data_IF_639704237141
#
_entry.id   IF_639704237141
#
_cell.length_a   1.000
_cell.length_b   1.000
_cell.length_c   1.000
_cell.angle_alpha   90.00
_cell.angle_beta   90.00
_cell.angle_gamma   90.00
#
_symmetry.space_group_name_H-M   'P 1'
#
loop_
_entity.id
_entity.type
_entity.pdbx_description
1 polymer ?
#
# COMPACT_ATOMS: atom_id res chain seq x y z
N UNK A 1 -42.77 -97.73 19.21
CA UNK A 1 -42.80 -96.06 19.20
C UNK A 1 -41.63 -95.57 18.70
N UNK A 2 -41.42 -95.11 17.44
CA UNK A 2 -40.02 -94.03 16.74
C UNK A 2 -40.79 -92.77 17.13
N UNK A 3 -39.81 -91.76 17.52
CA UNK A 3 -39.81 -90.48 17.15
C UNK A 3 -38.57 -90.13 16.84
N UNK A 4 -38.43 -90.10 15.09
CA UNK A 4 -37.36 -89.66 14.42
C UNK A 4 -37.57 -88.45 14.60
N UNK A 5 -36.55 -87.20 15.07
CA UNK A 5 -36.94 -85.60 14.37
C UNK A 5 -35.97 -85.66 13.41
N UNK A 6 -36.60 -85.17 11.77
CA UNK A 6 -35.89 -84.90 11.15
C UNK A 6 -35.57 -83.69 11.05
N UNK A 7 -34.09 -82.92 11.10
CA UNK A 7 -33.48 -82.07 10.68
C UNK A 7 -34.09 -81.44 9.26
N UNK A 8 -34.49 -80.54 9.39
CA UNK A 8 -35.31 -79.77 7.93
C UNK A 8 -33.68 -79.20 7.17
N UNK A 9 -32.98 -79.69 6.22
CA UNK A 9 -32.11 -79.24 5.47
C UNK A 9 -32.49 -78.66 3.86
N UNK A 10 -32.53 -77.35 4.20
CA UNK A 10 -32.77 -76.29 3.86
C UNK A 10 -32.53 -76.28 1.53
N UNK A 11 -33.43 -77.00 1.20
CA UNK A 11 -32.90 -76.96 0.05
C UNK A 11 -31.82 -75.91 -0.64
N UNK A 12 -30.71 -76.54 -1.54
CA UNK A 12 -29.70 -75.58 -1.61
C UNK A 12 -30.10 -74.35 -2.74
N UNK A 13 -31.20 -74.31 -3.54
CA UNK A 13 -31.74 -73.19 -4.05
C UNK A 13 -32.31 -72.31 -2.94
N UNK A 14 -32.67 -72.67 -2.26
CA UNK A 14 -33.60 -71.76 -1.42
C UNK A 14 -32.11 -70.81 -0.18
N UNK A 15 -31.02 -71.64 -0.18
CA UNK A 15 -30.03 -70.96 0.57
C UNK A 15 -29.42 -69.82 -0.94
N UNK A 16 -29.48 -70.53 -1.71
CA UNK A 16 -28.95 -69.67 -3.22
C UNK A 16 -29.75 -68.35 -2.75
N UNK A 17 -30.99 -68.56 -2.78
CA UNK A 17 -31.81 -67.38 -2.68
C UNK A 17 -31.77 -66.57 -1.60
N UNK A 18 -31.63 -67.05 -0.31
CA UNK A 18 -31.43 -66.03 0.67
C UNK A 18 -29.86 -65.40 0.91
N UNK A 19 -28.81 -66.26 0.12
CA UNK A 19 -27.73 -65.29 -0.27
C UNK A 19 -27.84 -64.34 -1.01
N UNK A 20 -28.50 -64.73 -2.44
CA UNK A 20 -28.45 -63.79 -3.33
C UNK A 20 -29.24 -62.17 -3.35
N UNK A 21 -30.67 -62.49 -2.71
CA UNK A 21 -31.38 -61.50 -1.92
C UNK A 21 -30.42 -60.42 -0.77
N UNK A 22 -30.00 -61.37 -0.10
CA UNK A 22 -28.94 -61.16 1.20
C UNK A 22 -27.76 -60.01 0.34
N UNK A 23 -27.35 -60.30 -0.60
CA UNK A 23 -26.01 -59.37 -1.55
C UNK A 23 -26.79 -58.43 -1.76
N UNK A 24 -27.60 -58.24 -2.75
CA UNK A 24 -28.70 -56.96 -3.15
C UNK A 24 -28.88 -56.01 -1.81
N UNK A 25 -29.65 -56.25 -1.07
CA UNK A 25 -29.48 -55.95 -0.03
C UNK A 25 -28.33 -54.80 0.35
N UNK A 26 -27.47 -55.62 0.71
CA UNK A 26 -26.18 -55.08 1.35
C UNK A 26 -25.53 -54.17 0.32
N UNK A 27 -25.82 -54.62 -1.22
CA UNK A 27 -25.07 -53.33 -1.89
C UNK A 27 -25.62 -52.50 -2.12
N UNK A 28 -27.18 -52.34 -1.74
CA UNK A 28 -28.19 -51.29 -1.61
C UNK A 28 -27.75 -50.23 -0.24
N UNK A 29 -27.36 -51.09 0.42
CA UNK A 29 -27.18 -49.83 1.98
C UNK A 29 -25.52 -49.62 1.53
N UNK A 30 -24.58 -49.98 1.14
CA UNK A 30 -23.42 -49.84 0.59
C UNK A 30 -23.44 -48.38 -0.26
N UNK A 31 -24.38 -48.52 -1.24
CA UNK A 31 -24.48 -47.89 -2.35
C UNK A 31 -25.08 -46.27 -1.81
N UNK A 32 -26.06 -46.50 -1.01
CA UNK A 32 -26.85 -45.26 -0.16
C UNK A 32 -25.88 -44.63 0.60
N UNK A 33 -24.70 -44.92 1.45
CA UNK A 33 -23.64 -44.71 2.43
C UNK A 33 -23.10 -43.85 1.75
N UNK A 34 -22.31 -44.69 0.29
CA UNK A 34 -21.47 -43.99 -0.25
C UNK A 34 -21.92 -43.17 -0.96
N UNK A 35 -23.43 -42.64 -1.43
CA UNK A 35 -23.82 -41.38 -2.59
C UNK A 35 -23.54 -40.40 -0.88
N UNK A 36 -24.58 -40.73 0.51
CA UNK A 36 -24.77 -39.56 1.64
C UNK A 36 -23.35 -39.32 1.93
N UNK A 37 -22.09 -39.90 2.36
CA UNK A 37 -20.46 -39.48 2.55
C UNK A 37 -20.01 -38.76 1.27
N UNK A 38 -20.06 -39.15 0.33
CA UNK A 38 -19.72 -38.40 -1.09
C UNK A 38 -20.48 -37.38 -1.23
N UNK A 39 -21.90 -37.06 -0.67
CA UNK A 39 -22.21 -35.70 -1.09
C UNK A 39 -22.12 -34.67 0.11
N UNK A 40 -21.74 -35.13 1.45
CA UNK A 40 -21.04 -33.68 2.71
C UNK A 40 -19.92 -33.82 2.34
N UNK A 41 -19.27 -34.67 1.62
CA UNK A 41 -17.86 -33.95 1.56
C UNK A 41 -17.79 -33.30 0.08
N UNK A 42 -18.82 -33.55 -1.17
CA UNK A 42 -18.72 -32.28 -1.62
C UNK A 42 -19.30 -30.81 -1.31
N UNK A 43 -20.56 -31.13 -0.39
CA UNK A 43 -21.19 -29.80 0.12
C UNK A 43 -19.72 -29.05 1.00
N UNK A 44 -18.77 -29.82 1.80
CA UNK A 44 -17.92 -28.70 2.54
C UNK A 44 -16.51 -28.25 1.17
N UNK A 45 -16.38 -29.26 0.22
CA UNK A 45 -15.51 -29.03 -0.47
C UNK A 45 -16.09 -27.81 -0.85
N UNK A 46 -17.66 -27.03 -1.62
CA UNK A 46 -17.90 -26.57 -2.05
C UNK A 46 -18.23 -25.21 -0.97
N UNK A 47 -18.28 -25.50 0.16
CA UNK A 47 -18.11 -24.43 1.21
C UNK A 47 -17.21 -23.71 1.56
N UNK A 48 -16.09 -24.31 1.53
CA UNK A 48 -14.37 -24.45 1.44
C UNK A 48 -14.22 -23.40 0.31
N UNK A 49 -14.67 -23.32 -0.51
CA UNK A 49 -14.14 -23.00 -2.14
C UNK A 49 -15.30 -21.48 -2.13
N UNK A 50 -16.23 -21.41 -1.20
CA UNK A 50 -17.07 -20.49 -1.14
C UNK A 50 -16.19 -18.98 -0.49
N UNK A 51 -15.91 -19.98 1.17
CA UNK A 51 -15.01 -18.79 1.87
C UNK A 51 -14.16 -17.91 1.08
N UNK A 52 -13.00 -19.56 0.20
CA UNK A 52 -11.50 -18.59 -0.06
C UNK A 52 -12.42 -18.01 -0.98
N UNK A 53 -13.43 -17.57 -1.84
CA UNK A 53 -13.83 -16.64 -3.29
C UNK A 53 -14.36 -15.61 -2.16
N UNK A 54 -14.98 -15.67 -1.22
CA UNK A 54 -15.29 -14.65 -0.27
C UNK A 54 -13.90 -13.69 0.47
N UNK A 55 -13.35 -14.56 1.00
CA UNK A 55 -11.33 -14.02 1.50
C UNK A 55 -11.53 -13.15 0.25
N UNK A 56 -11.29 -13.68 -0.71
CA UNK A 56 -10.63 -12.87 -2.10
C UNK A 56 -11.28 -12.15 -2.23
N UNK A 57 -12.73 -11.95 -2.63
CA UNK A 57 -13.27 -10.52 -2.70
C UNK A 57 -13.37 -9.51 -1.78
N UNK A 58 -13.29 -9.96 -0.07
CA UNK A 58 -12.91 -8.98 0.56
C UNK A 58 -11.21 -8.12 0.76
N UNK A 59 -9.82 -9.23 0.20
CA UNK A 59 -9.21 -8.56 0.17
C UNK A 59 -9.45 -7.76 -1.53
N UNK A 60 -9.89 -7.78 -2.22
CA UNK A 60 -9.48 -7.10 -3.38
C UNK A 60 -10.64 -5.51 -2.98
N UNK A 61 -11.99 -5.83 -2.64
CA UNK A 61 -12.53 -4.55 -2.22
C UNK A 61 -11.49 -3.25 -1.31
N UNK A 62 -11.08 -3.98 -0.02
CA UNK A 62 -9.91 -3.54 1.05
C UNK A 62 -9.32 -2.70 0.19
N UNK A 63 -8.31 -3.52 -1.13
CA UNK A 63 -7.39 -2.97 -1.73
C UNK A 63 -7.92 -1.53 -2.75
N UNK A 64 -9.18 -1.69 -2.78
CA UNK A 64 -10.00 -1.35 -4.20
C UNK A 64 -10.06 0.71 -3.45
N UNK A 65 -10.76 0.27 -2.20
CA UNK A 65 -11.06 0.98 -0.88
C UNK A 65 -9.82 1.88 -0.56
N UNK A 66 -8.86 1.51 -0.28
CA UNK A 66 -6.93 1.59 -0.04
C UNK A 66 -6.61 2.73 -1.02
N UNK A 67 -6.66 1.89 -2.37
CA UNK A 67 -5.88 2.56 -3.53
C UNK A 67 -6.93 3.89 -4.12
N UNK A 68 -8.48 4.16 -3.62
CA UNK A 68 -9.42 5.25 -3.67
C UNK A 68 -8.94 6.40 -2.51
N UNK A 69 -8.80 6.19 -1.33
CA UNK A 69 -8.77 6.79 -0.53
C UNK A 69 -6.90 7.32 -0.63
N UNK A 70 -5.94 6.44 -1.34
CA UNK A 70 -5.06 7.30 -1.37
C UNK A 70 -4.81 8.42 -2.50
N UNK A 71 -5.63 7.56 -3.78
CA UNK A 71 -5.84 8.55 -4.95
C UNK A 71 -6.23 10.01 -4.26
N UNK A 72 -7.20 10.30 -3.34
CA UNK A 72 -7.83 10.94 -2.85
C UNK A 72 -6.96 11.83 -2.14
N UNK A 73 -6.07 11.43 -1.23
CA UNK A 73 -5.00 11.99 -0.80
C UNK A 73 -4.11 12.72 -1.63
N UNK A 74 -3.59 12.38 -2.84
CA UNK A 74 -2.61 12.76 -3.57
C UNK A 74 -2.85 13.62 -4.35
N UNK A 75 -4.60 13.70 -5.00
CA UNK A 75 -5.09 14.81 -5.13
C UNK A 75 -5.07 15.98 -4.75
N UNK A 76 -5.75 15.93 -3.30
CA UNK A 76 -5.60 17.19 -2.70
C UNK A 76 -4.12 17.69 -2.23
N UNK A 77 -3.02 16.86 -1.96
CA UNK A 77 -1.51 16.98 -1.23
C UNK A 77 -0.96 17.53 -3.24
N UNK A 78 -1.19 17.28 -3.64
CA UNK A 78 -0.90 17.64 -5.52
C UNK A 78 -1.78 19.25 -5.47
N UNK A 79 -2.74 19.21 -5.56
CA UNK A 79 -3.19 20.50 -5.26
C UNK A 79 -2.66 21.64 -4.79
N UNK A 80 -2.79 21.58 -3.64
CA UNK A 80 -2.16 22.37 -2.32
C UNK A 80 -0.72 22.63 -3.18
N UNK A 81 0.14 21.50 -3.09
CA UNK A 81 1.20 21.85 -3.78
C UNK A 81 1.67 22.43 -4.71
N UNK A 82 0.60 23.11 -5.93
CA UNK A 82 0.65 23.21 -6.97
C UNK A 82 0.35 25.00 -7.65
N UNK A 83 -0.82 24.62 -6.02
CA UNK A 83 -2.08 25.94 -6.44
C UNK A 83 -1.93 26.80 -5.18
N UNK A 84 -1.04 26.29 -4.27
CA UNK A 84 -0.74 27.65 -2.88
C UNK A 84 0.43 28.44 -2.90
N UNK A 85 0.29 29.53 -3.27
CA UNK A 85 1.73 30.33 -2.80
C UNK A 85 2.08 30.17 -1.13
N UNK A 86 3.11 30.78 -1.43
CA UNK A 86 4.07 30.37 -0.20
C UNK A 86 4.04 31.48 -0.07
N UNK A 87 3.36 32.46 1.22
CA UNK A 87 3.12 33.42 1.81
C UNK A 87 4.45 33.92 2.83
N UNK A 88 5.20 34.68 2.16
CA UNK A 88 6.58 35.12 2.68
C UNK A 88 6.27 36.08 4.26
N UNK A 89 5.12 36.69 4.43
CA UNK A 89 4.35 37.73 5.32
C UNK A 89 3.83 36.47 6.50
N UNK A 90 3.92 35.89 6.42
CA UNK A 90 3.20 34.45 7.51
C UNK A 90 4.14 33.83 8.19
N UNK A 91 4.80 33.27 9.28
CA UNK A 91 5.92 32.41 9.58
C UNK A 91 5.59 30.83 9.07
N UNK A 92 5.93 30.77 7.54
CA UNK A 92 5.89 29.47 7.34
C UNK A 92 5.33 28.35 6.86
N UNK A 93 4.98 28.34 5.64
CA UNK A 93 4.29 27.27 4.57
C UNK A 93 2.73 27.87 3.87
N UNK A 94 2.67 26.95 3.08
CA UNK A 94 1.33 27.50 2.14
C UNK A 94 0.49 26.49 3.08
N UNK A 95 0.74 25.84 3.97
CA UNK A 95 -0.47 25.09 4.88
C UNK A 95 -1.11 25.85 5.52
N UNK A 96 -0.68 27.19 6.01
CA UNK A 96 -0.56 27.79 7.01
C UNK A 96 -1.83 28.78 7.42
N UNK A 97 -3.11 28.78 6.21
CA UNK A 97 -4.45 28.95 6.47
C UNK A 97 -5.16 27.83 7.17
N UNK A 98 -5.89 27.86 7.92
CA UNK A 98 -7.13 27.22 8.51
C UNK A 98 -7.66 26.22 7.44
N UNK A 99 -8.12 27.09 6.36
CA UNK A 99 -8.30 25.34 5.42
C UNK A 99 -7.00 24.88 4.68
N UNK A 100 -5.65 24.95 5.03
CA UNK A 100 -4.40 24.43 4.40
C UNK A 100 -4.19 23.51 5.68
N UNK A 101 -4.21 23.48 6.44
CA UNK A 101 -4.31 22.86 7.40
C UNK A 101 -4.97 21.75 7.95
N UNK A 102 -6.52 21.82 7.44
CA UNK A 102 -7.28 21.03 7.29
C UNK A 102 -7.26 19.93 6.13
N UNK A 103 -6.81 20.69 5.22
CA UNK A 103 -6.68 20.11 3.59
C UNK A 103 -5.30 18.94 3.88
N UNK A 104 -4.53 19.39 4.91
CA UNK A 104 -3.81 18.44 5.27
C UNK A 104 -3.35 17.50 5.90
N UNK A 105 -4.46 17.60 7.28
CA UNK A 105 -4.60 16.87 8.22
C UNK A 105 -5.18 15.33 7.71
N UNK A 106 -6.14 16.34 6.45
CA UNK A 106 -7.00 15.23 6.04
C UNK A 106 -6.20 14.11 5.35
N UNK A 107 -5.14 15.08 4.79
CA UNK A 107 -4.17 14.06 3.30
C UNK A 107 -3.68 13.06 4.19
N UNK A 108 -2.97 13.63 5.52
CA UNK A 108 -2.36 12.68 6.85
C UNK A 108 -3.07 11.62 7.18
N UNK A 109 -4.41 11.99 7.81
CA UNK A 109 -5.13 10.82 8.03
C UNK A 109 -5.00 9.49 7.08
N UNK A 110 -5.36 9.96 5.64
CA UNK A 110 -5.58 8.68 4.69
C UNK A 110 -4.24 8.06 4.64
N UNK A 111 -2.93 8.97 4.47
CA UNK A 111 -1.60 8.56 4.38
C UNK A 111 -1.47 7.31 5.32
N UNK A 112 -1.68 7.73 6.73
CA UNK A 112 -1.05 7.05 7.90
C UNK A 112 -2.04 5.81 8.33
N UNK A 113 -3.43 6.34 7.72
CA UNK A 113 -4.51 4.57 7.63
C UNK A 113 -4.06 3.84 6.98
N UNK A 114 -3.44 4.53 5.58
CA UNK A 114 -3.77 3.44 4.05
C UNK A 114 -2.83 3.46 3.40
N UNK A 115 -1.64 3.70 4.00
CA UNK A 115 -0.30 4.42 3.04
C UNK A 115 0.61 3.09 3.68
N UNK A 116 1.85 3.10 2.48
CA UNK A 116 3.10 2.36 3.30
C UNK A 116 3.87 2.71 4.03
N UNK A 117 4.46 2.05 4.93
CA UNK A 117 5.25 2.48 6.21
C UNK A 117 6.01 3.88 5.64
N UNK A 118 6.50 3.59 4.50
CA UNK A 118 7.71 4.74 4.10
C UNK A 118 6.37 6.12 3.84
N UNK A 119 5.83 5.69 3.30
CA UNK A 119 4.77 7.18 3.02
C UNK A 119 4.30 7.56 4.19
N UNK A 120 3.81 6.71 5.24
CA UNK A 120 3.34 6.87 6.91
C UNK A 120 4.95 8.16 7.37
N UNK A 121 5.73 7.63 7.18
CA UNK A 121 6.97 8.42 7.43
C UNK A 121 7.82 9.78 6.96
N UNK A 122 7.46 9.41 5.64
CA UNK A 122 7.65 10.97 4.87
C UNK A 122 6.17 11.75 5.29
N UNK A 123 4.98 11.23 5.86
CA UNK A 123 4.20 12.22 5.97
C UNK A 123 4.67 12.80 7.40
N UNK A 124 4.99 12.17 8.19
CA UNK A 124 5.21 12.46 9.71
C UNK A 124 6.54 13.50 9.28
N UNK A 125 7.31 13.25 8.66
CA UNK A 125 8.63 14.12 8.53
C UNK A 125 8.13 15.55 7.74
N UNK A 126 7.11 15.46 6.70
CA UNK A 126 6.58 17.00 6.20
C UNK A 126 5.98 17.34 7.32
N UNK A 127 4.84 16.86 8.14
CA UNK A 127 4.31 17.48 9.40
C UNK A 127 5.24 18.38 10.11
N UNK A 128 6.34 17.65 10.32
CA UNK A 128 7.54 17.84 11.45
C UNK A 128 8.11 19.15 10.65
N UNK A 129 8.60 19.29 9.34
CA UNK A 129 9.35 20.32 8.70
C UNK A 129 8.54 21.43 8.52
N UNK A 130 7.22 21.20 8.56
CA UNK A 130 5.86 22.59 8.38
C UNK A 130 5.89 23.10 10.02
N UNK A 131 6.11 22.26 10.84
CA UNK A 131 6.29 23.06 12.48
C UNK A 131 7.65 23.18 12.83
N UNK A 132 8.55 23.91 11.54
CA UNK A 132 9.80 24.15 11.94
C UNK A 132 11.26 23.48 12.20
N UNK A 133 11.13 21.97 11.88
CA UNK A 133 11.91 21.20 12.22
C UNK A 133 13.32 21.48 11.15
N UNK A 134 14.28 21.86 11.75
CA UNK A 134 15.31 22.44 11.00
C UNK A 134 16.35 21.53 10.25
N UNK A 135 15.98 20.21 9.91
CA UNK A 135 16.65 19.14 9.61
C UNK A 135 18.09 19.31 8.41
N UNK A 136 17.47 19.99 7.43
CA UNK A 136 18.52 20.14 6.47
C UNK A 136 19.42 21.38 7.15
N UNK A 137 19.18 22.34 7.74
CA UNK A 137 19.98 23.30 8.16
C UNK A 137 21.02 22.81 9.60
N UNK A 138 21.15 21.30 9.43
CA UNK A 138 22.31 20.21 10.45
C UNK A 138 23.08 19.67 9.48
N UNK A 139 22.59 20.18 7.76
CA UNK A 139 23.90 19.39 7.02
C UNK A 139 24.16 20.63 6.24
N UNK A 140 24.33 21.52 6.87
CA UNK A 140 24.73 22.81 6.22
C UNK A 140 26.04 23.18 5.38
N UNK A 141 27.09 22.86 5.71
CA UNK A 141 28.13 23.37 5.15
C UNK A 141 28.26 23.18 3.73
N UNK A 142 27.84 22.24 2.77
CA UNK A 142 27.49 21.83 1.66
C UNK A 142 26.79 22.43 0.90
N UNK A 143 25.94 22.80 1.64
CA UNK A 143 24.75 23.81 1.09
C UNK A 143 24.61 24.85 0.65
N UNK A 144 25.51 25.29 1.77
CA UNK A 144 25.19 27.22 1.96
C UNK A 144 26.83 27.25 0.98
N UNK A 145 27.53 26.49 0.17
CA UNK A 145 28.41 27.09 -0.71
C UNK A 145 28.02 27.30 -1.98
N UNK A 146 27.08 26.02 -2.33
CA UNK A 146 26.11 26.44 -3.37
C UNK A 146 25.08 27.55 -3.23
N UNK A 147 24.64 28.09 -2.43
CA UNK A 147 23.73 28.74 -2.16
C UNK A 147 24.23 30.43 -2.74
N UNK A 148 25.79 30.36 -1.63
CA UNK A 148 26.23 31.54 -1.34
C UNK A 148 27.07 32.04 -2.53
N UNK A 149 27.67 31.37 -3.37
CA UNK A 149 27.82 31.88 -5.01
C UNK A 149 26.46 32.49 -5.56
N UNK A 150 25.29 32.38 -5.67
CA UNK A 150 24.70 32.98 -6.67
C UNK A 150 23.84 33.78 -5.84
N UNK A 151 23.32 33.96 -4.79
CA UNK A 151 22.03 34.40 -3.96
C UNK A 151 22.53 34.98 -2.67
N UNK A 152 22.19 36.73 -3.12
CA UNK A 152 21.89 37.53 -2.16
C UNK A 152 21.07 36.82 -1.25
N UNK A 153 20.25 36.05 -0.75
CA UNK A 153 18.94 36.11 -0.27
C UNK A 153 18.88 35.47 0.76
N UNK A 154 18.71 35.74 2.11
CA UNK A 154 18.40 34.45 3.36
C UNK A 154 17.46 33.33 3.16
N UNK A 155 18.43 32.44 2.98
CA UNK A 155 17.25 30.87 2.27
C UNK A 155 16.32 30.63 3.55
N UNK A 156 14.95 30.36 3.21
CA UNK A 156 13.88 30.43 3.72
C UNK A 156 14.17 28.40 4.03
N UNK A 157 14.95 28.35 5.12
CA UNK A 157 14.88 26.25 5.54
C UNK A 157 13.56 26.06 5.37
N UNK A 158 12.63 26.22 6.25
CA UNK A 158 11.35 25.87 6.26
C UNK A 158 10.53 25.58 5.09
N UNK A 159 10.41 26.71 3.97
CA UNK A 159 9.89 26.81 3.08
C UNK A 159 10.75 25.59 2.18
N UNK A 160 12.26 25.40 1.98
CA UNK A 160 13.02 24.61 1.37
C UNK A 160 12.72 23.31 1.97
N UNK A 161 12.52 22.31 3.42
CA UNK A 161 12.46 21.35 3.68
C UNK A 161 10.64 20.65 3.56
N UNK A 162 10.08 21.76 3.34
CA UNK A 162 8.84 21.81 3.45
C UNK A 162 8.45 20.62 1.96
N UNK A 163 9.15 21.91 0.90
CA UNK A 163 8.67 21.20 -0.50
C UNK A 163 9.33 20.27 -1.10
N UNK A 164 10.46 19.87 -0.62
CA UNK A 164 11.11 18.76 -0.79
C UNK A 164 10.53 17.36 0.11
N UNK A 165 10.14 17.52 1.03
CA UNK A 165 9.15 16.12 1.62
C UNK A 165 8.22 16.18 0.66
N UNK A 166 7.43 17.50 0.57
CA UNK A 166 6.30 17.34 0.15
C UNK A 166 6.13 16.08 -1.32
N UNK A 167 7.41 17.33 -2.06
CA UNK A 167 7.18 16.15 -3.58
C UNK A 167 8.10 14.73 -3.22
N UNK A 168 8.83 14.14 -2.14
CA UNK A 168 8.76 12.97 -2.01
C UNK A 168 7.38 12.25 -1.72
N UNK A 169 6.89 12.75 -0.57
CA UNK A 169 5.52 12.59 -0.53
C UNK A 169 4.46 11.84 -1.59
N UNK A 170 4.43 12.86 -2.45
CA UNK A 170 3.16 12.58 -3.62
C UNK A 170 3.91 11.63 -4.84
N UNK A 171 5.39 12.20 -4.74
CA UNK A 171 5.92 10.53 -5.56
C UNK A 171 5.64 9.23 -5.00
N UNK A 172 6.14 8.94 -3.64
CA UNK A 172 5.99 8.66 -2.98
C UNK A 172 4.11 7.57 -2.87
N UNK A 173 3.38 8.40 -2.25
CA UNK A 173 2.09 7.83 -2.57
C UNK A 173 1.22 7.09 -4.12
N UNK A 174 2.26 8.32 -5.35
CA UNK A 174 1.88 7.38 -6.48
C UNK A 174 2.37 5.69 -6.71
N UNK A 175 3.63 5.79 -6.53
CA UNK A 175 4.28 4.70 -5.74
C UNK A 175 3.74 3.49 -5.53
N UNK A 176 3.13 3.80 -4.14
CA UNK A 176 2.49 3.05 -3.53
C UNK A 176 1.06 2.63 -4.30
N UNK A 177 0.43 3.58 -5.01
CA UNK A 177 -1.11 3.16 -5.62
C UNK A 177 -0.42 2.37 -6.87
N UNK A 178 0.55 2.72 -7.89
CA UNK A 178 0.44 2.10 -9.19
C UNK A 178 1.87 1.56 -9.02
N UNK A 179 3.12 1.23 -8.26
CA UNK A 179 4.37 1.23 -8.63
C UNK A 179 4.85 2.64 -9.39
N UNK A 180 4.46 3.24 -9.91
CA UNK A 180 5.25 4.05 -11.12
C UNK A 180 5.95 4.81 -10.30
N UNK A 181 7.55 4.84 -10.84
CA UNK A 181 8.16 5.85 -10.45
C UNK A 181 8.36 7.14 -10.73
N UNK A 182 8.07 8.16 -10.34
CA UNK A 182 8.66 9.64 -10.47
C UNK A 182 9.48 10.03 -9.61
N UNK A 183 10.06 11.10 -10.75
CA UNK A 183 11.22 11.81 -9.83
C UNK A 183 10.50 12.81 -9.60
N UNK A 184 11.41 12.98 -7.60
CA UNK A 184 10.53 14.25 -7.20
C UNK A 184 11.16 15.05 -7.53
N UNK A 185 12.36 15.54 -7.89
CA UNK A 185 13.54 16.64 -8.44
C UNK A 185 12.12 17.58 -9.91
N UNK A 186 11.02 16.45 -10.71
CA UNK A 186 11.03 16.81 -11.86
C UNK A 186 9.45 17.55 -10.97
N UNK A 187 9.18 17.21 -10.22
CA UNK A 187 7.61 18.04 -9.57
C UNK A 187 8.36 19.66 -8.48
N UNK A 188 9.23 19.43 -8.21
CA UNK A 188 10.20 20.53 -7.59
C UNK A 188 10.32 21.33 -8.82
N UNK A 189 11.14 21.16 -10.01
CA UNK A 189 11.41 22.07 -11.20
C UNK A 189 9.90 22.44 -11.56
N UNK A 190 8.79 21.59 -11.87
CA UNK A 190 7.43 22.03 -12.25
C UNK A 190 6.95 23.49 -11.42
N UNK A 191 7.09 23.16 -10.00
CA UNK A 191 6.90 23.98 -9.40
C UNK A 191 7.58 25.83 -9.53
N UNK A 192 9.14 25.37 -9.14
CA UNK A 192 9.47 26.79 -9.58
C UNK A 192 10.35 27.71 -10.31
N UNK A 193 9.56 26.43 -11.35
CA UNK A 193 10.72 27.00 -12.83
C UNK A 193 11.41 27.59 -12.79
N UNK A 194 12.26 27.00 -12.17
CA UNK A 194 13.43 27.86 -11.54
C UNK A 194 14.96 27.72 -12.67
N UNK A 195 15.17 28.74 -12.85
CA UNK A 195 16.11 29.07 -14.28
C UNK A 195 17.56 29.04 -13.77
N UNK A 196 17.52 29.03 -12.11
CA UNK A 196 18.96 29.48 -11.84
C UNK A 196 19.42 28.12 -11.23
N UNK A 197 20.63 27.75 -12.15
CA UNK A 197 21.26 26.47 -11.81
C UNK A 197 22.10 26.28 -10.32
N UNK A 198 22.20 27.15 -10.11
CA UNK A 198 22.24 26.90 -8.14
C UNK A 198 21.47 26.70 -7.37
N UNK A 199 20.30 27.75 -7.84
CA UNK A 199 18.94 27.33 -6.56
C UNK A 199 18.43 26.15 -7.02
N UNK A 200 18.44 25.44 -8.86
CA UNK A 200 18.08 24.13 -8.86
C UNK A 200 19.09 23.03 -8.12
N UNK A 201 20.09 23.15 -7.93
CA UNK A 201 21.16 22.05 -7.44
C UNK A 201 20.64 22.29 -6.33
N UNK A 202 20.75 23.34 -5.49
CA UNK A 202 20.36 23.65 -3.84
C UNK A 202 19.19 22.34 -3.95
N UNK A 203 17.93 22.93 -4.27
CA UNK A 203 16.65 21.88 -4.30
C UNK A 203 16.73 20.73 -4.53
N UNK A 204 18.02 20.50 -5.50
CA UNK A 204 17.97 18.91 -5.89
C UNK A 204 18.61 18.06 -4.75
N UNK A 205 19.77 18.62 -4.28
CA UNK A 205 20.83 18.04 -3.04
C UNK A 205 19.40 17.62 -1.84
N UNK A 206 18.76 18.73 -1.63
CA UNK A 206 18.03 18.52 -0.17
C UNK A 206 16.84 17.04 -0.33
N UNK A 207 16.57 17.03 -1.50
CA UNK A 207 15.75 15.63 -2.29
C UNK A 207 16.50 14.78 -1.75
N UNK A 208 17.93 14.81 -2.50
CA UNK A 208 18.63 13.12 -2.09
C UNK A 208 18.76 13.03 -0.99
N UNK A 209 18.88 14.30 0.23
CA UNK A 209 19.33 13.91 1.32
C UNK A 209 17.85 13.20 2.36
N UNK A 210 17.05 13.57 2.15
CA UNK A 210 15.31 12.97 2.49
C UNK A 210 15.25 11.58 1.82
N UNK A 211 15.77 11.43 0.54
CA UNK A 211 15.85 10.07 -0.09
C UNK A 211 16.53 9.11 1.04
N UNK A 212 17.83 9.33 1.96
CA UNK A 212 18.61 8.83 2.86
C UNK A 212 17.90 8.91 3.76
N UNK A 213 17.87 9.73 4.68
CA UNK A 213 16.79 10.10 5.41
C UNK A 213 15.89 8.74 6.07
N UNK A 214 15.18 9.07 4.68
CA UNK A 214 14.00 8.23 4.66
C UNK A 214 14.21 6.81 4.38
N UNK A 215 15.24 7.02 3.85
CA UNK A 215 15.24 5.23 2.84
C UNK A 215 14.62 4.32 2.00
N UNK A 216 14.75 5.72 1.43
CA UNK A 216 13.33 5.42 0.06
C UNK A 216 14.10 4.96 -0.84
N UNK A 217 14.68 3.26 -1.04
CA UNK A 217 15.75 3.33 -2.07
C UNK A 217 15.10 2.67 -3.82
N UNK A 218 13.95 2.61 -3.51
CA UNK A 218 13.11 2.63 -5.45
C UNK A 218 13.65 4.36 -5.98
N UNK A 219 13.82 5.33 -4.86
CA UNK A 219 14.62 6.62 -5.63
C UNK A 219 15.53 7.03 -5.92
N UNK A 220 16.56 6.00 -5.26
CA UNK A 220 18.08 6.00 -5.56
C UNK A 220 18.69 6.26 -6.79
N UNK A 221 17.81 5.85 -7.73
CA UNK A 221 18.46 6.29 -9.38
C UNK A 221 17.83 7.44 -9.42
N UNK A 222 17.59 8.74 -9.06
CA UNK A 222 16.93 9.54 -9.17
C UNK A 222 17.93 10.79 -8.49
N UNK A 223 18.70 10.22 -7.27
CA UNK A 223 19.79 10.58 -6.50
C UNK A 223 20.47 11.25 -7.39
N UNK A 224 21.33 12.64 -7.32
CA UNK A 224 22.54 13.19 -8.29
C UNK A 224 23.93 12.00 -8.34
N UNK A 225 24.72 11.31 -9.01
CA UNK A 225 25.73 10.91 -8.85
C UNK A 225 27.21 12.53 -9.19
N UNK A 226 28.28 11.23 -7.80
CA UNK A 226 29.33 11.98 -7.97
C UNK A 226 29.94 12.45 -9.37
N UNK A 227 29.57 12.30 -10.55
CA UNK A 227 29.90 12.60 -12.25
C UNK A 227 29.29 14.14 -12.69
N UNK A 228 28.30 14.37 -11.86
CA UNK A 228 27.32 15.46 -12.16
C UNK A 228 27.91 16.70 -11.41
N UNK A 229 28.97 16.66 -10.51
CA UNK A 229 29.47 17.46 -9.47
C UNK A 229 31.01 18.23 -10.38
N UNK A 230 31.01 17.58 -11.86
CA UNK A 230 32.06 18.15 -12.26
C UNK A 230 31.83 19.29 -13.64
#
# INVERSE_FOLDING_TARGET
MPATTQNEIWSPQVIAAFISVGGVLLSSIFGYISSYYGNQQSQKNELRKIEKNQQKYIEQQNKLEKDKSLRSALQKLTYLFYQTDFDSQVFHTYFNTPEGLDSFNDVMSYVTAYGNQLSTQTAIYLQKAMFESNLLSKHYVTLEILASDALNYQIDWTRYETNAIACLLIAQIRYDISKELINPKDLLAAKYNNVNPNLKRFFETGVDHFIDILSLNHFTQYKQTKDDFQ
#
